data_IF_914524677257
#
_entry.id   IF_914524677257
#
_cell.length_a   1.000
_cell.length_b   1.000
_cell.length_c   1.000
_cell.angle_alpha   90.00
_cell.angle_beta   90.00
_cell.angle_gamma   90.00
#
_symmetry.space_group_name_H-M   'P 1'
#
loop_
_entity.id
_entity.type
_entity.pdbx_description
1 polymer ?
#
# COMPACT_ATOMS: atom_id res chain seq x y z
N UNK A 1 7.58 -17.50 -29.60
CA UNK A 1 6.42 -16.91 -29.50
C UNK A 1 5.88 -17.57 -28.06
N UNK A 2 6.35 -16.59 -27.24
CA UNK A 2 5.78 -16.73 -25.99
C UNK A 2 4.11 -16.75 -25.42
N UNK A 3 3.65 -17.54 -25.18
CA UNK A 3 1.94 -17.57 -24.49
C UNK A 3 1.86 -16.39 -24.14
N UNK A 4 0.63 -15.65 -24.56
CA UNK A 4 0.21 -14.25 -23.92
C UNK A 4 -1.20 -14.25 -22.92
N UNK A 5 -0.43 -15.67 -21.91
CA UNK A 5 -1.54 -15.61 -20.70
C UNK A 5 -0.73 -16.26 -19.63
N UNK A 6 0.24 -15.75 -19.42
CA UNK A 6 1.81 -16.31 -18.16
C UNK A 6 0.84 -15.05 -17.20
N UNK A 7 0.39 -15.83 -16.23
CA UNK A 7 0.18 -15.11 -15.24
C UNK A 7 0.58 -14.91 -14.38
N UNK A 8 1.16 -13.86 -14.40
CA UNK A 8 2.44 -13.17 -13.36
C UNK A 8 1.69 -12.18 -12.47
N UNK A 9 1.94 -13.20 -11.18
CA UNK A 9 1.21 -13.10 -9.74
C UNK A 9 2.05 -11.72 -8.94
N UNK A 10 3.49 -11.34 -9.02
CA UNK A 10 4.59 -11.07 -8.26
C UNK A 10 5.72 -9.93 -9.63
N UNK A 11 5.68 -9.26 -9.30
CA UNK A 11 6.94 -8.22 -9.77
C UNK A 11 7.93 -8.45 -8.82
N UNK A 12 8.87 -8.89 -9.33
CA UNK A 12 10.78 -9.20 -8.48
C UNK A 12 10.95 -7.99 -8.38
N UNK A 13 11.03 -6.90 -9.27
CA UNK A 13 11.38 -5.60 -8.99
C UNK A 13 10.92 -4.84 -7.99
N UNK A 14 10.10 -5.05 -7.28
CA UNK A 14 9.48 -4.06 -6.14
C UNK A 14 10.04 -4.61 -4.96
N UNK A 15 11.19 -4.05 -4.13
CA UNK A 15 11.83 -3.86 -3.21
C UNK A 15 10.32 -4.71 -1.91
N UNK A 16 11.17 -5.54 -1.15
CA UNK A 16 10.30 -6.17 0.03
C UNK A 16 10.16 -4.95 0.98
N UNK A 17 10.88 -3.85 0.96
CA UNK A 17 11.33 -2.72 1.73
C UNK A 17 9.97 -1.85 1.21
N UNK A 18 9.34 -1.67 -0.27
CA UNK A 18 8.39 -0.86 -0.32
C UNK A 18 7.37 -0.43 0.38
N UNK A 19 6.56 0.21 0.53
CA UNK A 19 5.41 0.70 1.33
C UNK A 19 4.53 0.90 0.50
N UNK A 20 3.67 0.18 0.91
CA UNK A 20 2.36 0.44 0.32
C UNK A 20 1.17 0.70 1.39
N UNK A 21 0.12 1.58 0.04
CA UNK A 21 -1.03 2.50 0.79
C UNK A 21 -2.29 1.88 0.21
N UNK A 22 -3.30 1.17 1.35
CA UNK A 22 -4.63 0.94 1.02
C UNK A 22 -5.77 2.00 1.12
N UNK A 23 -6.34 2.52 0.53
CA UNK A 23 -7.45 3.33 1.12
C UNK A 23 -8.42 2.43 1.70
N UNK A 24 -9.58 3.22 2.86
CA UNK A 24 -10.22 1.99 3.49
C UNK A 24 -11.43 3.32 3.88
N UNK A 25 -13.04 2.91 3.95
CA UNK A 25 -14.52 3.38 3.57
C UNK A 25 -14.29 3.46 5.43
N UNK A 26 -14.46 4.49 5.89
CA UNK A 26 -15.02 4.84 7.43
C UNK A 26 -16.20 4.12 7.54
N UNK A 27 -16.88 3.97 6.76
CA UNK A 27 -18.34 3.50 6.81
C UNK A 27 -18.12 1.81 6.62
N UNK A 28 -17.66 1.48 6.16
CA UNK A 28 -17.79 -0.15 5.95
C UNK A 28 -17.16 -0.41 7.44
N UNK A 29 -18.38 -1.01 8.53
CA UNK A 29 -18.28 -1.74 9.66
C UNK A 29 -17.37 -3.17 9.47
N UNK A 30 -17.24 -3.47 8.09
CA UNK A 30 -16.48 -5.01 7.87
C UNK A 30 -14.88 -4.72 7.66
N UNK A 31 -14.59 -3.20 7.61
CA UNK A 31 -13.18 -3.22 7.25
C UNK A 31 -12.40 -3.07 8.62
N UNK A 32 -13.15 -3.02 9.78
CA UNK A 32 -13.01 -2.22 11.39
C UNK A 32 -12.71 -3.48 11.99
N UNK A 33 -12.13 -3.45 13.28
CA UNK A 33 -12.12 -3.82 14.33
C UNK A 33 -11.49 -3.06 15.70
N UNK A 34 -11.99 -3.53 16.61
CA UNK A 34 -11.89 -2.84 18.20
C UNK A 34 -10.43 -3.74 18.82
N UNK A 35 -9.52 -3.59 18.77
CA UNK A 35 -8.62 -4.06 20.10
C UNK A 35 -9.04 -3.62 20.60
N UNK A 36 -9.41 -5.24 21.88
CA UNK A 36 -10.18 -5.01 23.55
C UNK A 36 -9.61 -4.58 24.37
N UNK A 37 -8.11 -4.73 24.38
CA UNK A 37 -7.29 -3.92 25.39
C UNK A 37 -7.12 -2.69 25.33
N UNK A 38 -6.47 -1.96 24.10
CA UNK A 38 -6.56 -0.83 23.68
C UNK A 38 -7.33 0.14 23.43
N UNK A 39 -8.24 -0.42 22.98
CA UNK A 39 -9.96 0.02 22.88
C UNK A 39 -9.78 1.16 21.14
N UNK A 40 -8.42 0.66 20.74
CA UNK A 40 -7.88 1.36 19.51
C UNK A 40 -7.99 0.73 18.12
N UNK A 41 -8.96 1.60 17.19
CA UNK A 41 -9.40 0.88 15.74
C UNK A 41 -8.41 0.60 15.14
N UNK A 42 -8.56 -0.68 14.59
CA UNK A 42 -7.75 -1.59 13.75
C UNK A 42 -8.30 -1.61 12.44
N UNK A 43 -7.46 -2.25 11.75
CA UNK A 43 -8.02 -2.75 10.38
C UNK A 43 -8.40 -4.56 10.18
N UNK A 44 -9.25 -4.72 9.98
CA UNK A 44 -10.33 -5.83 9.93
C UNK A 44 -9.94 -6.34 8.69
N UNK A 45 -9.90 -7.80 8.36
CA UNK A 45 -9.88 -8.31 7.08
C UNK A 45 -10.79 -7.81 5.85
N UNK A 46 -11.97 -7.37 6.20
CA UNK A 46 -12.57 -6.71 5.00
C UNK A 46 -11.86 -5.06 4.63
N UNK A 47 -10.52 -4.72 5.01
CA UNK A 47 -10.04 -3.36 4.80
C UNK A 47 -8.94 -3.69 3.39
N UNK A 48 -8.95 -5.27 3.35
CA UNK A 48 -8.67 -5.76 2.37
C UNK A 48 -9.41 -6.99 1.77
N UNK A 49 -10.44 -6.31 1.60
CA UNK A 49 -11.26 -7.36 0.50
C UNK A 49 -11.61 -6.92 -1.15
N UNK A 50 -11.58 -7.48 -1.95
CA UNK A 50 -11.41 -7.70 -3.09
C UNK A 50 -13.50 -6.65 -3.27
N UNK A 51 -13.32 -5.42 -3.84
CA UNK A 51 -14.22 -4.96 -4.37
C UNK A 51 -15.12 -5.51 -5.89
N UNK A 52 -16.44 -5.21 -6.44
CA UNK A 52 -17.07 -6.08 -7.32
C UNK A 52 -16.19 -5.94 -8.43
N UNK A 53 -15.21 -4.32 -8.63
CA UNK A 53 -14.10 -3.91 -9.46
C UNK A 53 -13.25 -4.86 -9.90
N UNK A 54 -12.58 -5.44 -8.66
CA UNK A 54 -11.47 -5.75 -8.19
C UNK A 54 -11.81 -7.75 -8.44
N UNK A 55 -12.98 -8.18 -9.02
CA UNK A 55 -13.42 -9.73 -9.00
C UNK A 55 -12.90 -10.09 -10.88
N UNK A 56 -13.02 -8.81 -11.54
CA UNK A 56 -12.72 -9.45 -12.80
C UNK A 56 -11.54 -9.28 -13.59
N UNK A 57 -11.28 -9.45 -14.29
CA UNK A 57 -9.24 -9.92 -14.81
C UNK A 57 -9.11 -8.28 -15.33
N UNK A 58 -8.24 -7.53 -14.70
CA UNK A 58 -7.02 -7.46 -13.58
C UNK A 58 -7.82 -7.99 -12.04
N UNK A 59 -7.90 -9.00 -11.63
CA UNK A 59 -8.29 -9.06 -10.33
C UNK A 59 -7.52 -8.66 -9.27
N UNK A 60 -7.68 -7.90 -8.37
CA UNK A 60 -6.70 -7.79 -7.43
C UNK A 60 -7.40 -6.47 -5.95
N UNK A 61 -6.54 -6.58 -5.30
CA UNK A 61 -6.70 -5.56 -4.16
C UNK A 61 -5.55 -4.45 -5.00
N UNK A 62 -6.60 -2.79 -5.12
CA UNK A 62 -5.71 -2.22 -5.31
C UNK A 62 -5.26 -1.04 -4.28
N UNK A 63 -3.82 -0.69 -4.39
CA UNK A 63 -2.92 -0.22 -3.50
C UNK A 63 -1.81 1.20 -4.26
N UNK A 64 -1.59 1.77 -3.87
CA UNK A 64 -0.38 2.56 -3.97
C UNK A 64 0.67 2.51 -3.33
N UNK A 65 2.08 2.34 -4.06
CA UNK A 65 3.24 2.28 -4.36
C UNK A 65 4.24 4.07 -3.88
N UNK A 66 4.34 3.61 -2.51
CA UNK A 66 5.35 4.68 -1.99
C UNK A 66 6.26 5.20 -3.32
N UNK A 67 6.90 4.68 -3.54
CA UNK A 67 8.05 4.54 -4.58
C UNK A 67 7.53 5.10 -5.94
N UNK A 68 6.82 4.68 -6.20
CA UNK A 68 5.77 5.63 -7.56
C UNK A 68 5.33 6.90 -7.40
N UNK A 69 4.71 6.99 -5.97
CA UNK A 69 4.08 8.27 -5.64
C UNK A 69 5.65 9.27 -5.07
N UNK A 70 6.72 8.95 -4.84
CA UNK A 70 7.49 10.05 -4.41
C UNK A 70 8.03 10.70 -6.36
N UNK A 71 8.47 9.51 -6.92
CA UNK A 71 8.80 9.18 -8.58
C UNK A 71 7.65 10.24 -8.79
N UNK A 72 6.75 10.17 -9.09
CA UNK A 72 5.46 10.91 -9.70
C UNK A 72 4.99 12.42 -8.88
N UNK A 73 5.65 12.91 -7.85
CA UNK A 73 5.35 14.00 -6.84
C UNK A 73 4.14 13.94 -6.26
N UNK A 74 3.27 13.08 -6.50
CA UNK A 74 2.48 12.86 -5.68
C UNK A 74 2.15 13.01 -4.80
N UNK A 75 1.11 13.44 -3.27
CA UNK A 75 1.44 13.75 -2.31
C UNK A 75 0.32 12.71 -1.20
N UNK A 76 1.04 12.25 -0.01
CA UNK A 76 0.31 11.71 0.90
C UNK A 76 -0.99 12.17 1.43
N UNK A 77 -1.08 13.01 1.49
CA UNK A 77 -2.54 14.10 1.41
C UNK A 77 -3.73 13.84 0.22
N UNK A 78 -3.29 13.36 -0.64
CA UNK A 78 -4.05 12.72 -2.56
C UNK A 78 -4.41 11.71 -2.30
N UNK A 79 -3.89 10.59 -1.49
CA UNK A 79 -4.27 9.41 -1.00
C UNK A 79 -5.78 9.13 -1.10
N UNK A 80 -6.85 10.08 -0.28
CA UNK A 80 -8.26 9.74 0.08
C UNK A 80 -8.78 10.83 0.41
N UNK A 81 -10.13 11.22 0.31
CA UNK A 81 -10.59 11.89 0.92
C UNK A 81 -11.17 11.65 2.55
N UNK A 82 -10.20 12.25 3.10
CA UNK A 82 -9.48 11.90 4.58
C UNK A 82 -11.24 12.53 5.62
N UNK A 83 -12.51 12.99 4.95
CA UNK A 83 -13.67 13.20 5.73
C UNK A 83 -14.40 11.90 5.62
N UNK A 84 -13.90 10.85 4.34
CA UNK A 84 -15.13 9.63 4.43
C UNK A 84 -14.17 8.23 4.12
N UNK A 85 -12.71 8.62 4.15
CA UNK A 85 -12.26 7.19 3.98
C UNK A 85 -10.89 7.50 5.04
N UNK A 86 -9.70 6.48 5.40
CA UNK A 86 -8.49 6.34 5.92
C UNK A 86 -7.74 5.56 5.21
N UNK A 87 -6.85 5.32 5.67
CA UNK A 87 -5.27 4.62 4.75
C UNK A 87 -5.23 3.46 6.09
N UNK A 88 -4.72 2.18 4.99
CA UNK A 88 -3.53 1.16 5.39
C UNK A 88 -2.21 1.26 5.01
N UNK A 89 -1.51 1.62 5.77
CA UNK A 89 0.11 1.67 5.18
C UNK A 89 0.73 -0.06 5.92
N UNK A 90 1.70 -0.47 4.90
CA UNK A 90 2.30 -2.00 5.25
C UNK A 90 3.23 -2.37 4.25
N UNK A 91 4.09 -3.00 4.26
CA UNK A 91 5.24 -3.37 3.57
C UNK A 91 4.58 -4.71 2.76
N UNK A 92 5.70 -4.20 1.41
CA UNK A 92 5.42 -5.59 0.25
C UNK A 92 5.99 -6.86 0.63
N UNK A 93 6.42 -6.84 1.95
CA UNK A 93 7.57 -8.10 2.33
C UNK A 93 5.78 -8.74 3.16
N UNK A 94 5.09 -8.40 3.61
CA UNK A 94 3.49 -8.61 4.55
C UNK A 94 3.16 -9.49 3.44
N UNK A 95 2.31 -9.05 1.96
CA UNK A 95 1.92 -9.36 1.18
C UNK A 95 2.57 -10.82 0.88
N UNK A 96 4.23 -10.99 0.45
CA UNK A 96 5.18 -11.91 0.06
C UNK A 96 5.11 -12.81 0.78
N UNK A 97 4.48 -12.86 2.60
CA UNK A 97 4.96 -13.52 3.06
C UNK A 97 3.89 -14.46 3.36
N UNK A 98 2.36 -13.91 2.95
CA UNK A 98 1.47 -14.57 2.78
C UNK A 98 1.47 -15.30 1.44
N UNK A 99 2.11 -14.97 0.76
CA UNK A 99 1.62 -15.93 -0.69
C UNK A 99 1.25 -15.25 -1.92
N UNK A 100 1.39 -14.03 -1.15
CA UNK A 100 0.48 -12.77 -2.30
C UNK A 100 1.70 -12.55 -3.30
N UNK A 101 1.31 -11.79 -3.97
CA UNK A 101 2.05 -10.42 -5.02
C UNK A 101 2.07 -9.09 -5.55
N UNK A 102 2.38 -8.29 -5.64
CA UNK A 102 2.22 -7.62 -5.99
C UNK A 102 2.87 -6.61 -7.75
N UNK A 103 1.88 -6.11 -8.55
CA UNK A 103 2.17 -5.93 -9.64
C UNK A 103 1.83 -4.37 -9.81
N UNK A 104 2.74 -3.15 -10.31
CA UNK A 104 2.62 -2.08 -11.03
C UNK A 104 1.60 -2.22 -11.74
N UNK A 105 0.11 -1.27 -12.25
CA UNK A 105 -0.49 -1.56 -12.66
C UNK A 105 -0.97 -0.08 -12.77
N UNK A 106 -0.39 0.91 -14.09
CA UNK A 106 -1.57 1.95 -13.79
C UNK A 106 -2.75 2.15 -14.08
N UNK A 107 -3.43 2.66 -13.53
CA UNK A 107 -5.05 3.05 -13.49
C UNK A 107 -5.44 4.30 -14.15
N UNK A 108 -5.55 4.28 -15.43
CA UNK A 108 -6.09 5.14 -16.05
C UNK A 108 -7.30 6.17 -15.95
N UNK A 109 -7.76 5.87 -15.01
CA UNK A 109 -9.84 6.01 -14.67
C UNK A 109 -8.99 7.18 -13.50
N UNK A 110 -8.38 6.83 -12.43
CA UNK A 110 -7.49 7.73 -11.70
C UNK A 110 -6.47 8.92 -12.12
N UNK A 111 -6.97 10.35 -12.64
CA UNK A 111 -5.84 10.98 -12.76
C UNK A 111 -4.95 11.15 -11.61
N UNK A 112 -4.99 10.97 -10.19
CA UNK A 112 -4.15 11.61 -9.53
C UNK A 112 -3.26 10.95 -8.85
N UNK A 113 -3.90 9.18 -8.49
CA UNK A 113 -3.14 8.02 -8.03
C UNK A 113 -3.02 7.35 -8.47
N UNK A 114 -3.38 7.05 -10.33
CA UNK A 114 -3.26 6.05 -11.38
C UNK A 114 -1.94 5.69 -11.74
N UNK A 115 -1.24 6.61 -11.80
CA UNK A 115 0.69 6.39 -11.89
C UNK A 115 1.03 5.80 -10.77
N UNK A 116 0.47 5.55 -9.38
CA UNK A 116 1.44 5.17 -8.16
C UNK A 116 0.32 3.34 -8.27
N UNK A 117 -0.12 3.23 -9.16
CA UNK A 117 -1.47 2.20 -8.63
C UNK A 117 -0.62 0.85 -8.77
N UNK A 118 -1.13 0.10 -8.30
CA UNK A 118 -1.02 -1.68 -7.79
C UNK A 118 -1.75 -2.67 -7.78
N UNK A 119 -1.63 -3.26 -8.05
CA UNK A 119 -2.72 -4.59 -7.44
C UNK A 119 -2.00 -5.51 -6.79
N UNK A 120 -2.52 -6.16 -5.72
CA UNK A 120 -1.66 -7.04 -4.63
C UNK A 120 -2.85 -8.08 -5.40
N UNK A 121 -2.27 -9.46 -5.42
CA UNK A 121 -2.66 -10.28 -6.61
C UNK A 121 -2.18 -11.83 -5.69
N UNK A 122 -3.00 -12.96 -5.76
CA UNK A 122 -2.79 -14.18 -5.57
C UNK A 122 -1.79 -15.24 -6.12
N UNK A 123 -1.22 -16.10 -6.35
CA UNK A 123 -0.47 -17.11 -6.97
C UNK A 123 -1.15 -17.24 -7.94
N UNK A 124 -2.34 -17.37 -8.37
CA UNK A 124 -3.05 -17.96 -9.20
C UNK A 124 -4.49 -17.36 -9.47
N UNK A 125 -4.76 -16.57 -10.39
CA UNK A 125 -6.21 -16.11 -10.93
C UNK A 125 -7.38 -16.77 -10.16
N UNK A 126 -8.52 -15.87 -9.75
CA UNK A 126 -9.51 -16.55 -9.31
C UNK A 126 -9.74 -17.16 -8.04
N UNK A 127 -8.48 -17.40 -7.81
CA UNK A 127 -8.28 -18.27 -6.39
C UNK A 127 -9.46 -17.93 -5.41
N UNK A 128 -9.92 -18.90 -4.48
CA UNK A 128 -11.42 -18.67 -3.91
C UNK A 128 -10.46 -17.91 -2.81
N UNK A 129 -11.75 -17.67 -1.74
CA UNK A 129 -11.38 -16.80 -0.77
C UNK A 129 -10.48 -16.71 0.52
N UNK A 130 -10.42 -18.35 0.87
CA UNK A 130 -9.54 -19.02 1.48
C UNK A 130 -7.83 -18.02 1.05
N UNK A 131 -7.51 -18.16 0.16
CA UNK A 131 -5.97 -18.00 0.35
C UNK A 131 -5.53 -16.01 0.29
N UNK A 132 -6.65 -15.45 -0.02
CA UNK A 132 -7.14 -14.10 0.35
C UNK A 132 -6.51 -13.96 2.05
N UNK A 133 -7.49 -15.12 2.86
CA UNK A 133 -7.28 -14.58 4.30
C UNK A 133 -5.46 -15.05 4.68
N UNK A 134 -4.55 -15.66 4.21
CA UNK A 134 -3.37 -15.61 3.63
C UNK A 134 -2.51 -14.61 3.77
N UNK A 135 -2.93 -13.78 2.80
CA UNK A 135 -2.26 -12.37 2.68
C UNK A 135 -2.39 -11.41 3.66
N UNK A 136 -4.32 -11.56 3.77
CA UNK A 136 -4.67 -10.59 4.83
C UNK A 136 -4.38 -10.30 5.96
N UNK A 137 -4.44 -11.60 6.27
CA UNK A 137 -3.82 -12.08 7.92
C UNK A 137 -2.24 -11.58 8.00
N UNK A 138 -1.54 -11.68 7.09
CA UNK A 138 -0.16 -11.32 6.99
C UNK A 138 0.19 -9.83 7.46
N UNK A 139 -0.96 -9.36 6.16
CA UNK A 139 -0.65 -8.38 6.01
C UNK A 139 -1.32 -7.12 7.46
N UNK A 140 -2.17 -7.70 7.92
CA UNK A 140 -2.78 -7.31 9.07
C UNK A 140 -2.10 -7.34 10.66
N UNK A 141 -1.08 -7.99 10.59
CA UNK A 141 -0.06 -8.32 11.29
C UNK A 141 0.81 -7.04 11.63
N UNK A 142 0.93 -5.88 10.60
CA UNK A 142 2.04 -5.22 10.35
C UNK A 142 1.27 -3.70 9.76
N UNK A 143 0.21 -4.12 9.77
CA UNK A 143 -0.84 -2.76 8.75
C UNK A 143 -1.07 -1.70 9.99
N UNK A 144 -0.51 -0.35 9.85
CA UNK A 144 -0.87 0.95 10.28
C UNK A 144 -2.03 1.42 9.66
N UNK A 145 -2.83 1.65 10.69
CA UNK A 145 -4.28 2.59 9.93
C UNK A 145 -3.98 3.82 10.51
N UNK A 146 -4.59 5.06 9.21
CA UNK A 146 -4.43 6.61 9.59
C UNK A 146 -5.52 6.79 8.95
N UNK A 147 -6.44 7.70 9.73
CA UNK A 147 -7.51 8.92 10.08
C UNK A 147 -7.53 9.78 9.36
N UNK A 148 -6.06 10.53 8.91
CA UNK A 148 -5.72 11.52 8.24
C UNK A 148 -4.12 11.42 7.83
N UNK A 149 -3.72 12.61 7.36
CA UNK A 149 -2.66 12.29 6.36
C UNK A 149 -0.95 11.51 7.12
N UNK A 150 -0.81 10.47 6.80
CA UNK A 150 0.41 10.13 7.27
C UNK A 150 1.61 10.53 7.28
N UNK A 151 1.91 11.36 6.41
CA UNK A 151 2.93 11.92 5.67
C UNK A 151 3.84 10.62 4.86
N UNK A 152 5.23 10.96 4.20
CA UNK A 152 5.24 9.67 3.65
C UNK A 152 6.05 8.47 5.24
N UNK A 153 6.29 7.91 4.45
CA UNK A 153 7.53 6.78 5.61
C UNK A 153 8.90 7.72 5.60
N UNK A 154 9.31 8.12 6.67
CA UNK A 154 10.79 8.37 7.14
C UNK A 154 11.76 7.65 6.38
N UNK A 155 12.38 7.43 5.24
CA UNK A 155 13.10 6.64 4.67
C UNK A 155 14.49 6.75 5.90
N UNK A 156 14.87 6.04 6.73
CA UNK A 156 16.25 5.91 7.19
C UNK A 156 17.11 5.84 6.21
N UNK A 157 17.67 7.36 6.01
CA UNK A 157 18.47 7.50 5.07
C UNK A 157 19.58 7.29 6.05
N UNK A 158 20.50 6.03 5.32
CA UNK A 158 21.41 5.42 5.59
C UNK A 158 22.94 6.03 4.92
N UNK A 159 23.41 6.38 6.18
CA UNK A 159 24.50 7.08 6.19
C UNK A 159 25.38 7.67 5.01
N UNK A 160 25.05 9.11 4.70
CA UNK A 160 26.65 9.65 4.43
C UNK A 160 26.76 11.19 5.05
N UNK A 161 27.59 10.56 6.51
CA UNK A 161 28.14 11.85 6.79
C UNK A 161 28.83 12.78 5.72
N UNK A 162 28.93 14.46 5.64
CA UNK A 162 29.26 15.17 4.94
C UNK A 162 29.28 16.53 5.75
N UNK A 163 30.12 17.07 6.35
CA UNK A 163 31.34 17.68 6.77
C UNK A 163 30.41 19.69 7.20
N UNK A 164 30.26 19.48 8.27
CA UNK A 164 30.19 21.06 8.88
C UNK A 164 30.80 22.47 8.21
N UNK A 165 29.96 23.50 7.19
CA UNK A 165 30.80 24.46 7.38
C UNK A 165 29.54 25.51 7.91
N UNK A 166 29.74 26.29 8.86
CA UNK A 166 28.83 27.40 8.84
C UNK A 166 29.98 28.80 9.11
N UNK A 167 29.72 29.30 7.94
CA UNK A 167 30.58 30.97 8.03
C UNK A 167 29.72 31.84 8.94
N UNK A 168 31.13 32.51 10.20
CA UNK A 168 30.82 32.88 11.17
C UNK A 168 30.50 34.34 10.50
N UNK A 169 29.53 35.18 10.59
CA UNK A 169 29.25 36.58 10.72
C UNK A 169 30.80 37.16 11.34
N UNK A 170 31.20 38.07 10.48
CA UNK A 170 32.18 39.35 10.62
C UNK A 170 31.36 40.55 10.37
N UNK A 171 31.18 41.34 11.43
CA UNK A 171 30.46 42.51 11.36
C UNK A 171 31.69 43.16 11.68
N UNK A 172 31.75 44.55 10.51
CA UNK A 172 32.63 45.63 10.50
C UNK A 172 31.49 46.69 10.29
#
# INVERSE_FOLDING_TARGET
MSDPDEWVSDDLSISDDEILYRRVLKADSGSFTVDRISGETRLGKGAFSLNDRDKEPPAGCSVCLEGLMRIHEILTCDLADWETHGVGRFHAKDVRRGEGGIIASEDPDDPVLGKAHALLRTKSPGLPRPEWNYVRSAILEHAVYFDSDPGYSDVQADGTEGTTAHPSRETS
#
